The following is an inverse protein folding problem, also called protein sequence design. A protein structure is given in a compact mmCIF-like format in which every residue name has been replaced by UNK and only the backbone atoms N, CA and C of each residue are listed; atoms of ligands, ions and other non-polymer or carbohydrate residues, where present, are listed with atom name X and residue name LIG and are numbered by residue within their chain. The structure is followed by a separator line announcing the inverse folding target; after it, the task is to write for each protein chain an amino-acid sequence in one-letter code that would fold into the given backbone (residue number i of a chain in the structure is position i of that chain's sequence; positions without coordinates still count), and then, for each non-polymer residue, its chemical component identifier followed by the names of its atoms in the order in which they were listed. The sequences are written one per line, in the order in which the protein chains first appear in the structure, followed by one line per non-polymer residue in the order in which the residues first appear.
data_IF_561740004408
#
_entry.id   IF_561740004408
#
_cell.length_a   1.000
_cell.length_b   1.000
_cell.length_c   1.000
_cell.angle_alpha   90.00
_cell.angle_beta   90.00
_cell.angle_gamma   90.00
#
_symmetry.space_group_name_H-M   'P 1'
#
loop_
_entity.id
_entity.type
_entity.pdbx_description
1 polymer ?
#
# COMPACT_ATOMS: atom_id res chain seq x y z
N UNK A 1 27.01 3.91 -16.67
CA UNK A 1 26.48 5.50 -16.95
C UNK A 1 25.05 5.50 -18.16
N UNK A 2 24.23 6.19 -17.61
CA UNK A 2 23.54 5.81 -18.90
C UNK A 2 23.89 6.88 -19.74
N UNK A 3 24.48 6.73 -21.14
CA UNK A 3 24.06 7.98 -22.05
C UNK A 3 22.89 8.05 -22.68
N UNK A 4 23.12 9.81 -22.64
CA UNK A 4 22.21 10.37 -23.43
C UNK A 4 21.96 10.17 -24.58
N UNK A 5 20.25 9.37 -24.89
CA UNK A 5 19.75 9.05 -26.52
C UNK A 5 20.04 7.53 -26.35
N UNK A 6 20.43 6.82 -25.59
CA UNK A 6 19.80 5.62 -25.84
C UNK A 6 19.42 4.66 -25.23
N UNK A 7 19.04 3.38 -25.80
CA UNK A 7 17.25 3.19 -25.27
C UNK A 7 17.35 2.52 -23.82
N UNK A 8 17.92 2.83 -22.99
CA UNK A 8 18.25 2.20 -21.58
C UNK A 8 17.37 3.91 -21.14
N UNK A 9 18.52 5.16 -21.43
CA UNK A 9 18.16 6.22 -21.07
C UNK A 9 16.70 6.99 -21.59
N UNK A 10 16.22 6.27 -22.61
CA UNK A 10 14.60 6.55 -23.09
C UNK A 10 13.43 6.15 -22.27
N UNK A 11 13.64 4.51 -21.65
CA UNK A 11 13.34 3.53 -20.80
C UNK A 11 13.41 4.48 -19.50
N UNK A 12 14.11 4.51 -19.11
CA UNK A 12 14.25 5.57 -17.97
C UNK A 12 13.50 7.05 -17.87
N UNK A 13 13.69 7.74 -18.71
CA UNK A 13 12.88 8.97 -18.80
C UNK A 13 11.28 8.35 -18.59
N UNK A 14 11.04 7.41 -19.80
CA UNK A 14 9.16 6.88 -19.89
C UNK A 14 9.21 6.33 -18.56
N UNK A 15 9.70 5.60 -17.70
CA UNK A 15 9.37 5.42 -16.47
C UNK A 15 9.50 6.42 -15.52
N UNK A 16 9.72 7.51 -15.39
CA UNK A 16 10.25 9.07 -14.68
C UNK A 16 8.36 9.84 -15.11
N UNK A 17 8.25 9.68 -15.72
CA UNK A 17 6.93 10.21 -16.56
C UNK A 17 6.19 9.50 -16.33
N UNK A 18 5.69 8.24 -16.26
CA UNK A 18 4.81 7.23 -15.53
C UNK A 18 4.85 7.89 -14.41
N UNK A 19 5.83 7.63 -13.48
CA UNK A 19 5.62 8.03 -11.91
C UNK A 19 4.74 9.40 -11.72
N UNK A 20 5.27 10.36 -12.60
CA UNK A 20 4.75 11.83 -12.20
C UNK A 20 3.21 11.53 -12.81
N UNK A 21 2.80 10.56 -13.87
CA UNK A 21 1.32 10.98 -14.07
C UNK A 21 0.83 9.97 -13.05
N UNK A 22 1.23 9.13 -12.59
CA UNK A 22 0.46 7.80 -11.56
C UNK A 22 0.58 9.03 -10.25
N UNK A 23 1.43 9.36 -9.93
CA UNK A 23 1.19 10.53 -8.47
C UNK A 23 0.91 11.98 -8.78
N UNK A 24 1.02 12.14 -9.95
CA UNK A 24 -0.20 13.32 -10.61
C UNK A 24 -1.62 13.65 -10.53
N UNK A 25 -2.03 11.67 -10.34
CA UNK A 25 -3.75 11.34 -10.11
C UNK A 25 -4.19 11.16 -11.54
N UNK A 26 -3.37 11.04 -12.58
CA UNK A 26 -3.91 10.47 -13.92
C UNK A 26 -4.49 9.14 -14.10
N UNK A 27 -5.51 9.28 -15.22
CA UNK A 27 -6.18 7.80 -14.63
C UNK A 27 -5.50 7.28 -16.14
N UNK A 28 -5.57 6.10 -16.29
CA UNK A 28 -5.28 5.22 -17.66
C UNK A 28 -5.67 5.70 -19.07
N UNK A 29 -6.76 6.35 -18.72
CA UNK A 29 -7.48 6.87 -19.72
C UNK A 29 -7.40 8.37 -20.38
N UNK A 30 -6.38 9.45 -19.37
CA UNK A 30 -6.01 10.37 -19.36
C UNK A 30 -4.86 10.14 -20.10
N UNK A 31 -3.94 8.99 -19.74
CA UNK A 31 -2.41 9.00 -20.30
C UNK A 31 -2.51 8.34 -21.91
N UNK A 32 -3.60 7.38 -22.13
CA UNK A 32 -4.33 7.14 -23.07
C UNK A 32 -4.23 8.62 -24.15
N UNK A 33 -4.95 9.37 -23.73
CA UNK A 33 -5.20 10.78 -24.54
C UNK A 33 -4.29 11.16 -24.53
N UNK A 34 -2.98 11.51 -23.59
CA UNK A 34 -1.83 12.00 -23.69
C UNK A 34 -0.55 11.71 -24.43
N UNK A 35 -1.13 10.66 -24.82
CA UNK A 35 -0.59 9.90 -25.58
C UNK A 35 -0.60 9.71 -27.25
N UNK A 36 -1.80 10.42 -27.72
CA UNK A 36 -2.67 10.33 -28.96
C UNK A 36 -3.43 9.03 -29.35
N UNK A 37 -3.53 8.35 -28.41
CA UNK A 37 -4.07 7.06 -28.81
C UNK A 37 -6.08 7.41 -28.86
N UNK A 38 -6.24 6.73 -29.67
CA UNK A 38 -7.79 6.79 -30.12
C UNK A 38 -8.60 5.97 -28.50
N UNK A 39 -9.33 6.61 -28.02
CA UNK A 39 -10.28 6.48 -26.95
C UNK A 39 -10.71 5.11 -26.50
N UNK A 40 -11.09 4.22 -27.79
CA UNK A 40 -11.18 3.01 -27.70
C UNK A 40 -10.47 1.75 -28.44
N UNK A 41 -10.55 0.85 -28.23
CA UNK A 41 -9.75 -0.28 -28.95
C UNK A 41 -8.54 -0.65 -28.47
N UNK A 42 -7.73 -1.50 -29.68
CA UNK A 42 -6.40 -1.70 -30.16
C UNK A 42 -6.27 -0.67 -30.66
N UNK A 43 -4.90 -0.24 -30.60
CA UNK A 43 -4.02 0.63 -31.75
C UNK A 43 -2.69 0.40 -31.73
N UNK A 44 -2.51 -1.45 -32.14
CA UNK A 44 -1.12 -1.97 -32.16
C UNK A 44 -0.46 -0.96 -33.21
N UNK A 45 -0.52 -0.09 -34.18
CA UNK A 45 0.09 0.11 -35.14
C UNK A 45 0.57 1.81 -34.92
N UNK A 46 -0.11 2.31 -33.97
CA UNK A 46 0.43 3.54 -33.43
C UNK A 46 1.91 3.43 -32.29
N UNK A 47 3.11 4.41 -32.60
CA UNK A 47 4.20 4.46 -31.99
C UNK A 47 3.68 4.63 -30.51
N UNK A 48 3.04 4.94 -29.90
CA UNK A 48 3.18 4.83 -28.36
C UNK A 48 2.12 3.80 -27.87
N UNK A 49 1.68 2.83 -28.38
CA UNK A 49 0.93 1.75 -27.76
C UNK A 49 1.42 0.67 -27.19
N UNK A 50 2.90 0.75 -27.25
CA UNK A 50 4.06 -0.34 -26.56
C UNK A 50 3.94 0.43 -25.23
N UNK A 51 4.38 1.80 -25.41
CA UNK A 51 4.07 2.69 -23.99
C UNK A 51 3.58 3.03 -23.29
N UNK A 52 2.17 2.98 -23.91
CA UNK A 52 0.91 2.91 -23.01
C UNK A 52 0.71 1.69 -22.42
N UNK A 53 0.80 0.34 -23.27
CA UNK A 53 0.90 -0.80 -22.37
C UNK A 53 1.58 -0.97 -21.22
N UNK A 54 3.22 -0.57 -21.59
CA UNK A 54 3.65 -0.11 -20.63
C UNK A 54 3.33 0.36 -18.89
N UNK A 55 2.72 1.44 -19.67
CA UNK A 55 2.32 1.99 -18.34
C UNK A 55 1.15 1.73 -17.72
N UNK A 56 0.51 0.76 -18.49
CA UNK A 56 -1.20 0.12 -17.72
C UNK A 56 -0.50 -1.19 -16.97
N UNK A 57 0.98 -1.51 -17.15
CA UNK A 57 1.71 -2.23 -16.64
C UNK A 57 2.38 -2.04 -14.79
N UNK A 58 2.85 -0.96 -15.46
CA UNK A 58 3.41 -0.29 -14.08
C UNK A 58 2.26 0.80 -13.28
N UNK A 59 0.96 0.68 -13.35
CA UNK A 59 -0.02 1.04 -12.72
C UNK A 59 -0.53 -0.18 -12.13
N UNK A 60 -0.42 -1.32 -12.85
CA UNK A 60 -1.32 -2.68 -11.56
C UNK A 60 0.67 -3.04 -10.67
N UNK A 61 1.47 -2.64 -10.82
CA UNK A 61 2.73 -2.64 -10.22
C UNK A 61 2.75 -1.76 -8.85
N UNK A 62 2.08 -0.37 -9.12
CA UNK A 62 1.84 0.16 -8.16
C UNK A 62 0.99 -0.22 -7.14
N UNK A 63 -0.02 -0.28 -7.90
CA UNK A 63 -1.46 -1.12 -6.74
C UNK A 63 -0.89 -2.20 -6.29
N UNK A 64 -0.20 -3.38 -6.93
CA UNK A 64 0.23 -4.39 -6.16
C UNK A 64 1.51 -4.16 -4.86
N UNK A 65 2.15 -2.38 -4.93
CA UNK A 65 3.24 -2.48 -4.18
C UNK A 65 2.67 -2.10 -2.97
N UNK A 66 1.39 -1.38 -3.62
CA UNK A 66 0.81 -0.19 -2.17
C UNK A 66 0.01 -1.33 -1.23
N UNK A 67 -0.89 -2.35 -2.01
CA UNK A 67 -1.86 -3.77 -1.50
C UNK A 67 -0.50 -4.43 -0.70
N UNK A 68 1.00 -4.83 -1.06
CA UNK A 68 1.49 -5.56 -0.24
C UNK A 68 1.88 -4.79 0.77
N UNK A 69 2.52 -3.30 0.86
CA UNK A 69 2.52 -2.39 1.94
C UNK A 69 1.61 -2.60 2.91
N UNK A 70 0.48 -2.61 2.55
CA UNK A 70 -0.85 -2.31 3.65
C UNK A 70 -0.69 -3.84 4.42
N UNK A 71 -0.57 -4.96 3.56
CA UNK A 71 -0.32 -6.07 4.38
C UNK A 71 0.90 -6.65 5.56
N UNK A 72 1.87 -5.43 4.55
CA UNK A 72 3.09 -5.79 5.83
C UNK A 72 2.78 -4.68 6.67
N UNK A 73 2.53 -3.86 6.60
CA UNK A 73 2.13 -2.54 7.74
C UNK A 73 1.07 -3.45 8.97
N UNK A 74 -0.01 -4.18 8.47
CA UNK A 74 -0.60 -5.26 9.06
C UNK A 74 0.29 -6.24 10.03
N UNK A 75 0.87 -6.40 9.56
CA UNK A 75 1.95 -7.76 9.94
C UNK A 75 2.50 -7.36 10.92
N UNK A 76 3.46 -5.89 10.85
CA UNK A 76 4.23 -5.35 12.07
C UNK A 76 3.09 -5.03 12.97
N UNK A 77 1.71 -4.27 13.35
CA UNK A 77 1.27 -4.10 13.98
C UNK A 77 0.94 -5.48 14.57
N UNK A 78 0.49 -6.60 13.99
CA UNK A 78 0.22 -7.97 14.99
C UNK A 78 1.48 -8.41 15.35
N UNK A 79 2.32 -8.22 14.81
CA UNK A 79 4.08 -8.11 15.98
C UNK A 79 3.85 -7.65 16.88
N UNK A 80 3.67 -6.46 16.93
CA UNK A 80 3.65 -6.08 18.13
C UNK A 80 2.97 -5.88 18.95
N UNK A 81 1.33 -6.20 18.57
CA UNK A 81 0.49 -6.72 19.51
C UNK A 81 1.35 -7.91 20.45
N UNK A 82 1.84 -8.91 19.75
CA UNK A 82 2.45 -10.49 20.11
C UNK A 82 3.46 -9.57 21.68
N UNK A 83 3.92 -8.88 20.79
CA UNK A 83 5.44 -8.33 21.94
C UNK A 83 5.20 -7.80 23.26
N UNK A 84 3.49 -7.07 22.76
CA UNK A 84 3.28 -6.21 24.07
C UNK A 84 3.10 -7.55 25.10
N UNK A 85 2.00 -8.42 24.62
CA UNK A 85 1.32 -9.42 25.38
C UNK A 85 2.52 -10.21 25.89
N UNK A 86 3.89 -10.82 25.19
CA UNK A 86 4.44 -11.43 25.85
C UNK A 86 5.82 -10.75 27.12
N UNK A 87 5.57 -9.44 26.54
CA UNK A 87 6.48 -8.70 27.69
C UNK A 87 5.43 -8.39 28.94
N UNK A 88 4.13 -9.04 28.94
CA UNK A 88 3.26 -8.96 30.30
C UNK A 88 2.89 -7.22 30.27
N UNK A 89 2.79 -6.53 29.19
CA UNK A 89 1.89 -5.13 29.48
C UNK A 89 0.45 -5.59 29.45
N UNK A 90 -0.14 -4.89 30.43
CA UNK A 90 -1.36 -4.78 31.30
C UNK A 90 -2.60 -3.96 30.36
N UNK A 91 -3.47 -4.83 29.75
CA UNK A 91 -4.49 -3.86 29.38
C UNK A 91 -4.40 -2.31 29.46
N UNK A 92 -4.31 -2.24 30.63
CA UNK A 92 -4.64 -0.20 30.68
C UNK A 92 -3.12 0.62 30.18
N UNK A 93 -2.24 -0.29 30.24
CA UNK A 93 -0.77 0.14 29.78
C UNK A 93 -1.41 0.30 28.15
N UNK A 94 -1.41 -0.98 27.09
CA UNK A 94 -1.86 -0.56 26.11
C UNK A 94 -3.29 0.19 25.24
N UNK A 95 -4.39 0.55 26.09
CA UNK A 95 -4.84 1.68 26.18
C UNK A 95 -4.59 3.15 26.40
N UNK A 96 -3.14 2.88 27.61
CA UNK A 96 -2.44 4.16 27.31
C UNK A 96 -1.57 4.73 25.55
N UNK A 97 -1.44 3.82 25.27
CA UNK A 97 -0.66 3.40 23.92
C UNK A 97 -1.80 3.88 23.07
N UNK A 98 -2.28 3.58 22.74
CA UNK A 98 -3.52 4.23 21.48
C UNK A 98 -4.67 5.35 22.47
N UNK A 99 -4.05 5.81 23.59
CA UNK A 99 -4.57 6.92 24.08
C UNK A 99 -5.61 7.11 23.81
N UNK A 100 -6.39 5.77 24.48
CA UNK A 100 -7.90 5.04 25.27
C UNK A 100 -8.01 5.50 26.72
N UNK A 101 -9.32 5.80 27.06
CA UNK A 101 -9.65 5.60 28.69
C UNK A 101 -9.04 4.52 29.02
N UNK A 102 -8.75 4.32 30.31
CA UNK A 102 -8.57 3.84 31.02
C UNK A 102 -9.17 2.50 31.52
N UNK A 103 -10.66 2.65 31.34
CA UNK A 103 -11.47 1.61 31.44
C UNK A 103 -12.65 1.93 30.55
N UNK A 104 -13.82 1.05 30.23
CA UNK A 104 -15.17 1.15 29.27
C UNK A 104 -14.60 1.29 27.64
N UNK A 105 -15.36 1.71 27.05
CA UNK A 105 -15.66 1.46 25.69
C UNK A 105 -15.72 2.70 24.72
N UNK A 106 -14.83 2.77 24.08
CA UNK A 106 -14.77 4.26 23.12
C UNK A 106 -14.80 4.10 21.91
N UNK A 107 -15.73 3.57 21.01
CA UNK A 107 -16.67 3.52 19.88
C UNK A 107 -16.21 4.53 19.20
N UNK A 108 -16.16 5.77 19.68
CA UNK A 108 -15.94 6.90 18.42
C UNK A 108 -14.13 7.66 18.18
N UNK A 109 -13.49 6.75 19.32
CA UNK A 109 -12.25 7.27 19.23
C UNK A 109 -11.71 6.25 18.09
N UNK A 110 -10.74 7.12 17.68
CA UNK A 110 -10.07 6.74 16.40
C UNK A 110 -8.97 5.66 16.34
N UNK A 111 -8.55 5.43 17.40
CA UNK A 111 -8.09 3.99 17.72
C UNK A 111 -8.22 3.10 18.60
N UNK A 112 -9.99 2.92 18.78
CA UNK A 112 -10.29 2.14 19.78
C UNK A 112 -10.14 0.71 18.35
N UNK A 113 -10.58 0.77 17.36
CA UNK A 113 -10.26 -0.20 16.43
C UNK A 113 -9.10 -0.91 16.30
N UNK A 114 -8.31 -0.47 16.76
CA UNK A 114 -6.47 -0.72 16.66
C UNK A 114 -6.55 -1.86 18.41
N UNK A 115 -7.12 -1.20 19.32
CA UNK A 115 -6.99 -2.06 20.51
C UNK A 115 -8.04 -3.18 21.02
N UNK A 116 -9.43 -3.06 19.90
CA UNK A 116 -9.58 -4.37 19.36
C UNK A 116 -9.28 -5.33 18.66
N UNK A 117 -8.66 -5.18 18.01
CA UNK A 117 -7.81 -5.87 17.24
C UNK A 117 -6.60 -6.48 17.87
N UNK A 118 -5.89 -5.81 19.27
CA UNK A 118 -4.84 -6.07 20.27
C UNK A 118 -5.90 -6.97 20.67
N UNK A 119 -6.27 -6.96 21.60
CA UNK A 119 -7.49 -7.92 22.32
C UNK A 119 -7.81 -9.10 21.51
N UNK A 120 -8.05 -9.44 20.09
CA UNK A 120 -8.14 -10.14 19.23
C UNK A 120 -6.68 -11.15 18.61
N UNK A 121 -5.50 -10.33 19.02
CA UNK A 121 -4.47 -11.13 18.61
C UNK A 121 -4.23 -11.78 19.93
N UNK A 122 -3.97 -11.06 21.07
CA UNK A 122 -3.73 -11.62 22.20
C UNK A 122 -4.35 -13.32 22.76
N UNK A 123 -6.16 -13.22 22.13
CA UNK A 123 -6.90 -14.12 22.44
C UNK A 123 -6.43 -15.08 21.61
N UNK A 124 -6.09 -14.89 20.26
CA UNK A 124 -5.67 -16.01 19.62
C UNK A 124 -4.51 -17.01 19.95
N UNK A 125 -3.27 -15.80 20.39
CA UNK A 125 -2.27 -16.57 20.80
C UNK A 125 -1.88 -17.14 21.82
N UNK A 126 -3.03 -16.66 22.59
CA UNK A 126 -3.07 -17.39 24.49
C UNK A 126 -3.53 -18.67 24.00
N UNK A 127 -4.33 -18.82 23.26
CA UNK A 127 -4.95 -20.72 22.48
C UNK A 127 -3.73 -21.35 22.08
N UNK A 128 -2.35 -20.83 21.60
CA UNK A 128 -1.29 -21.24 21.13
C UNK A 128 -0.38 -21.90 22.11
N UNK A 129 -0.20 -20.74 22.68
CA UNK A 129 0.95 -20.80 23.80
C UNK A 129 0.86 -21.94 25.21
N UNK A 130 -0.47 -22.26 25.24
CA UNK A 130 -0.92 -22.58 26.47
C UNK A 130 -1.51 -23.91 26.36
N UNK A 131 -1.17 -24.71 24.63
CA UNK A 131 -1.12 -25.91 24.40
C UNK A 131 -0.33 -26.59 25.00
#
# INVERSE_FOLDING_TARGET
MLGKGNAEWDDALMRLAYSHWFEGGKTIDDVRLIMSLPAKGEAVGHENWGKYLKYVEFVKEKKQEAANAAIVAVLKRRRAYRDWYIEGKTEAEVRKIFELPAIGTAQNHPNWEKFEEYLEVVKEYSKIVFK
#
